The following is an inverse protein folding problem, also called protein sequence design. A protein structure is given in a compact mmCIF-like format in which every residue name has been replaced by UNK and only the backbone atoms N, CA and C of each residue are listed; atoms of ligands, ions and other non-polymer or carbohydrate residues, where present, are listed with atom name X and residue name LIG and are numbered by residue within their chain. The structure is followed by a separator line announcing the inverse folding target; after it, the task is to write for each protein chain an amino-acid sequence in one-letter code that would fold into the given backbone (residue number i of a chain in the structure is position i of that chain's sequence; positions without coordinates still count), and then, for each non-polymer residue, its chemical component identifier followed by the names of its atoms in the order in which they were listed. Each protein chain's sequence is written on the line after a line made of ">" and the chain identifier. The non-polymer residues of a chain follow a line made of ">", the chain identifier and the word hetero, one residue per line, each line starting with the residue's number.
data_IF_466207978119
#
_entry.id   IF_466207978119
#
_cell.length_a   1.000
_cell.length_b   1.000
_cell.length_c   1.000
_cell.angle_alpha   90.00
_cell.angle_beta   90.00
_cell.angle_gamma   90.00
#
_symmetry.space_group_name_H-M   'P 1'
#
loop_
_entity.id
_entity.type
_entity.pdbx_description
1 polymer ?
#
# COMPACT_ATOMS: atom_id res chain seq x y z
N UNK A 1 -0.44 23.16 38.17
CA UNK A 1 -0.48 21.62 37.61
C UNK A 1 0.55 21.36 36.28
N UNK A 2 1.57 20.88 36.78
CA UNK A 2 2.82 20.85 35.99
C UNK A 2 2.61 20.22 34.97
N UNK A 3 2.34 20.63 33.62
CA UNK A 3 2.49 19.94 32.36
C UNK A 3 3.46 18.69 32.32
N UNK A 4 2.95 17.72 32.33
CA UNK A 4 3.96 16.39 31.99
C UNK A 4 4.38 16.42 30.78
N UNK A 5 5.14 17.22 29.52
CA UNK A 5 5.90 16.81 28.73
C UNK A 5 5.98 15.86 27.94
N UNK A 6 6.11 14.83 28.39
CA UNK A 6 6.41 13.41 28.07
C UNK A 6 5.44 12.68 27.99
N UNK A 7 4.21 13.36 26.87
CA UNK A 7 3.26 12.40 26.06
C UNK A 7 3.69 11.00 25.47
N UNK A 8 3.21 9.88 24.90
CA UNK A 8 3.45 9.32 23.67
C UNK A 8 3.94 10.14 22.37
N UNK A 9 2.69 11.10 21.91
CA UNK A 9 2.74 11.67 20.61
C UNK A 9 4.19 12.73 20.64
N UNK A 10 4.45 13.63 21.98
CA UNK A 10 5.75 14.21 22.35
C UNK A 10 7.07 13.37 21.45
N UNK A 11 6.88 12.42 22.45
CA UNK A 11 7.91 11.55 22.30
C UNK A 11 8.08 10.90 20.51
N UNK A 12 6.87 10.77 20.27
CA UNK A 12 7.21 10.61 18.58
C UNK A 12 7.28 11.18 17.90
N UNK A 13 7.06 12.05 18.31
CA UNK A 13 7.00 14.01 17.18
C UNK A 13 8.15 14.24 17.77
N UNK A 14 9.08 14.29 18.45
CA UNK A 14 10.55 14.52 18.81
C UNK A 14 11.76 13.40 17.79
N UNK A 15 10.99 12.04 17.73
CA UNK A 15 11.88 11.12 16.91
C UNK A 15 11.78 11.21 15.31
N UNK A 16 10.55 11.90 15.28
CA UNK A 16 10.24 12.34 13.21
C UNK A 16 11.11 13.71 13.20
N UNK A 17 10.84 14.67 14.01
CA UNK A 17 11.41 16.23 13.84
C UNK A 17 12.68 16.02 13.66
N UNK A 18 13.39 14.93 14.65
CA UNK A 18 15.00 15.06 15.19
C UNK A 18 15.85 14.30 14.47
N UNK A 19 15.17 12.92 13.93
CA UNK A 19 16.17 12.36 13.03
C UNK A 19 16.66 12.97 11.91
N UNK A 20 18.25 12.69 11.88
CA UNK A 20 19.13 12.84 10.77
C UNK A 20 19.03 12.32 9.72
N UNK A 21 18.42 12.76 8.46
CA UNK A 21 18.39 12.19 7.40
C UNK A 21 19.51 11.03 6.75
N UNK A 22 20.85 11.27 7.85
CA UNK A 22 21.65 10.71 7.17
C UNK A 22 21.92 9.44 8.16
N UNK A 23 20.82 9.61 9.63
CA UNK A 23 21.12 8.76 10.67
C UNK A 23 20.38 6.93 9.57
N UNK A 24 20.06 7.42 8.71
CA UNK A 24 19.22 6.45 8.45
C UNK A 24 20.16 5.08 7.90
N UNK A 25 19.96 3.84 7.90
CA UNK A 25 20.52 2.71 7.87
C UNK A 25 20.77 2.49 5.84
N UNK A 26 21.50 1.84 4.91
CA UNK A 26 21.77 1.86 4.13
C UNK A 26 21.01 0.85 3.45
N UNK A 27 20.86 0.13 4.04
CA UNK A 27 19.85 -1.06 3.77
C UNK A 27 18.24 -0.69 3.65
N UNK A 28 18.23 0.47 4.58
CA UNK A 28 16.64 1.09 5.19
C UNK A 28 16.10 1.62 3.78
N UNK A 29 17.48 2.53 3.68
CA UNK A 29 17.56 3.24 2.14
C UNK A 29 17.20 2.43 0.75
N UNK A 30 18.29 1.49 0.70
CA UNK A 30 17.58 0.55 -0.56
C UNK A 30 16.02 -0.06 -0.68
N UNK A 31 16.11 -0.41 1.03
CA UNK A 31 14.47 -0.69 0.64
C UNK A 31 13.48 0.48 0.41
N UNK A 32 13.51 1.47 1.54
CA UNK A 32 12.74 2.60 0.79
C UNK A 32 12.64 2.75 -0.81
N UNK A 33 13.67 3.02 -1.60
CA UNK A 33 13.67 2.77 -3.14
C UNK A 33 13.29 1.83 -3.57
N UNK A 34 13.31 0.84 -3.68
CA UNK A 34 12.50 0.01 -4.07
C UNK A 34 10.93 0.57 -3.69
N UNK A 35 10.13 0.23 -2.80
CA UNK A 35 9.47 0.74 -2.13
C UNK A 35 8.56 2.15 -3.31
N UNK A 36 9.16 3.48 -2.92
CA UNK A 36 9.43 4.31 -4.15
C UNK A 36 8.75 3.71 -5.60
N UNK A 37 9.69 3.16 -6.06
CA UNK A 37 9.91 2.45 -7.16
C UNK A 37 8.40 1.87 -7.71
N UNK A 38 8.05 0.84 -6.62
CA UNK A 38 7.04 -0.04 -6.63
C UNK A 38 5.76 0.79 -6.49
N UNK A 39 5.46 1.74 -5.88
CA UNK A 39 4.57 2.68 -5.46
C UNK A 39 4.08 3.93 -6.78
N UNK A 40 5.33 3.98 -7.59
CA UNK A 40 5.04 4.60 -8.80
C UNK A 40 4.28 3.73 -9.68
N UNK A 41 4.70 2.64 -9.70
CA UNK A 41 4.41 1.79 -11.31
C UNK A 41 3.09 1.61 -10.42
N UNK A 42 2.71 0.94 -9.12
CA UNK A 42 1.44 1.02 -9.56
C UNK A 42 0.37 1.91 -9.60
N UNK A 43 0.60 3.47 -9.08
CA UNK A 43 -0.12 4.84 -9.35
C UNK A 43 -0.11 5.24 -10.70
N UNK A 44 0.74 4.90 -11.09
CA UNK A 44 0.66 5.41 -12.80
C UNK A 44 -0.15 4.00 -13.38
N UNK A 45 -0.16 2.87 -13.02
CA UNK A 45 -0.91 1.97 -13.92
C UNK A 45 -2.81 2.26 -13.18
N UNK A 46 -2.62 3.05 -12.28
CA UNK A 46 -3.66 3.06 -11.42
C UNK A 46 -4.67 4.48 -11.74
N UNK A 47 -3.57 5.17 -12.57
CA UNK A 47 -3.99 6.89 -12.83
C UNK A 47 -5.07 6.84 -13.87
N UNK A 48 -5.41 5.52 -14.31
CA UNK A 48 -6.51 5.97 -15.44
C UNK A 48 -7.57 4.82 -14.67
N UNK A 49 -8.10 4.17 -13.29
CA UNK A 49 -8.96 3.43 -13.03
C UNK A 49 -10.39 4.67 -12.68
N UNK A 50 -11.45 4.12 -12.24
CA UNK A 50 -12.56 5.35 -12.85
C UNK A 50 -12.59 5.64 -11.48
N UNK A 51 -12.17 5.05 -9.98
CA UNK A 51 -12.13 5.91 -8.64
C UNK A 51 -10.95 6.88 -8.91
N UNK A 52 -10.25 7.10 -9.27
CA UNK A 52 -9.05 7.63 -9.79
C UNK A 52 -9.47 8.82 -10.54
N UNK A 53 -10.05 8.53 -11.31
CA UNK A 53 -10.68 9.95 -12.45
C UNK A 53 -11.84 10.43 -11.86
N UNK A 54 -12.50 10.07 -11.04
CA UNK A 54 -13.55 10.25 -10.30
C UNK A 54 -13.24 11.30 -9.64
N UNK A 55 -12.23 11.23 -9.05
CA UNK A 55 -11.34 12.16 -7.74
C UNK A 55 -11.06 13.16 -8.58
N UNK A 56 -10.01 12.80 -9.60
CA UNK A 56 -9.55 14.04 -10.53
C UNK A 56 -10.26 14.91 -10.85
N UNK A 57 -11.62 14.57 -11.31
CA UNK A 57 -12.62 15.05 -12.13
C UNK A 57 -12.92 16.60 -10.89
N UNK A 58 -13.04 15.96 -9.64
CA UNK A 58 -13.40 16.68 -8.42
C UNK A 58 -12.30 17.52 -8.00
N UNK A 59 -11.35 17.98 -8.72
CA UNK A 59 -10.22 18.99 -7.69
C UNK A 59 -10.20 20.09 -9.53
N UNK A 60 -9.77 20.82 -8.50
CA UNK A 60 -9.46 22.47 -9.02
C UNK A 60 -7.84 22.76 -9.57
N UNK A 61 -8.17 23.48 -10.81
CA UNK A 61 -6.60 23.29 -11.34
C UNK A 61 -5.91 24.29 -11.00
N UNK A 62 -4.75 24.29 -10.54
CA UNK A 62 -3.51 25.08 -9.51
C UNK A 62 -2.74 26.01 -10.81
N UNK A 63 -2.95 26.73 -11.60
CA UNK A 63 -1.56 27.04 -12.48
C UNK A 63 -0.16 27.55 -11.60
N UNK A 64 0.21 27.31 -10.55
CA UNK A 64 1.19 27.63 -10.06
C UNK A 64 2.10 26.79 -8.65
N UNK A 65 2.69 26.18 -8.55
CA UNK A 65 3.04 25.95 -6.95
C UNK A 65 2.13 24.80 -6.79
N UNK A 66 1.53 24.05 -7.76
CA UNK A 66 0.34 22.58 -7.22
C UNK A 66 1.10 21.43 -7.13
N UNK A 67 0.53 20.49 -6.80
CA UNK A 67 1.33 19.41 -6.42
C UNK A 67 0.66 18.49 -7.88
N UNK A 68 1.55 17.47 -8.50
CA UNK A 68 1.31 16.94 -9.70
C UNK A 68 0.12 15.85 -9.40
N UNK A 69 -0.79 16.02 -10.29
CA UNK A 69 -1.67 14.47 -10.28
C UNK A 69 -1.01 13.44 -11.42
N UNK A 70 -0.21 12.56 -10.57
CA UNK A 70 0.65 11.38 -11.33
C UNK A 70 -0.26 10.96 -12.52
N UNK A 71 0.89 10.70 -13.73
CA UNK A 71 0.28 10.23 -14.83
C UNK A 71 -0.82 11.27 -15.93
N UNK A 72 -0.71 12.52 -15.05
CA UNK A 72 -1.08 13.46 -16.17
C UNK A 72 -0.79 14.58 -16.27
N UNK A 73 -0.63 15.83 -16.98
CA UNK A 73 -0.07 16.97 -17.35
C UNK A 73 -0.75 18.11 -16.44
N UNK A 74 -2.12 17.88 -15.38
CA UNK A 74 -2.40 18.64 -14.59
C UNK A 74 -1.95 18.88 -12.88
N UNK A 75 -2.23 19.68 -12.51
CA UNK A 75 -1.58 20.13 -10.73
C UNK A 75 -2.66 20.45 -10.27
N UNK A 76 -2.85 19.72 -8.92
CA UNK A 76 -3.77 20.54 -8.09
C UNK A 76 -3.37 21.13 -6.87
N UNK A 77 -4.37 21.37 -5.77
CA UNK A 77 -4.18 21.34 -4.68
C UNK A 77 -2.67 20.61 -3.88
N UNK A 78 -2.03 20.41 -2.97
CA UNK A 78 -1.70 19.29 -2.19
C UNK A 78 -2.53 18.24 -2.12
N UNK A 79 -3.38 18.97 -1.10
CA UNK A 79 -4.53 18.13 0.15
C UNK A 79 -5.16 17.15 -1.67
N UNK A 80 -5.66 17.56 -2.41
CA UNK A 80 -6.24 17.29 -3.61
C UNK A 80 -5.55 16.11 -4.41
N UNK A 81 -4.20 17.04 -4.68
CA UNK A 81 -3.38 16.02 -5.13
C UNK A 81 -2.95 14.38 -4.46
N UNK A 82 -2.77 14.71 -3.14
CA UNK A 82 -2.60 13.81 -2.14
C UNK A 82 -3.68 12.95 -1.93
N UNK A 83 -4.77 13.20 -2.57
CA UNK A 83 -6.15 12.20 -2.44
C UNK A 83 -6.21 11.74 -3.90
N UNK A 84 -6.13 12.08 -4.68
CA UNK A 84 -6.17 11.37 -5.82
C UNK A 84 -4.93 10.76 -5.96
N UNK A 85 -3.86 11.20 -5.80
CA UNK A 85 -2.36 9.76 -6.06
C UNK A 85 -2.47 8.83 -4.85
N UNK A 86 -2.85 9.09 -4.24
CA UNK A 86 -3.02 7.71 -2.94
C UNK A 86 -4.07 7.11 -3.80
N UNK A 87 -5.47 6.88 -4.13
CA UNK A 87 -6.01 6.27 -4.68
C UNK A 87 -5.73 5.35 -6.43
N UNK A 88 -4.79 6.27 -7.16
CA UNK A 88 -4.53 5.58 -8.05
C UNK A 88 -3.14 4.73 -7.45
N UNK A 89 -2.16 5.11 -6.51
CA UNK A 89 -1.59 3.81 -6.03
C UNK A 89 -2.26 2.66 -5.39
N UNK A 90 -3.42 2.83 -5.04
CA UNK A 90 -4.01 1.52 -4.47
C UNK A 90 -4.92 0.99 -5.46
N UNK A 91 -5.31 1.42 -6.42
CA UNK A 91 -6.21 1.28 -7.38
C UNK A 91 -7.04 -0.45 -8.21
N UNK A 92 -5.02 -0.66 -8.06
CA UNK A 92 -4.85 -1.80 -8.97
C UNK A 92 -4.84 -3.41 -7.62
N UNK A 93 -4.75 -3.34 -6.39
CA UNK A 93 -4.08 -4.25 -5.28
C UNK A 93 -2.54 -4.51 -5.88
N UNK A 94 -1.87 -3.60 -6.20
CA UNK A 94 -0.18 -4.10 -7.22
C UNK A 94 0.77 -2.97 -5.92
N UNK A 95 -0.01 -2.32 -5.23
CA UNK A 95 1.04 -1.57 -4.22
C UNK A 95 1.66 -2.25 -2.93
N UNK A 96 2.46 -1.78 -2.32
CA UNK A 96 2.97 -2.40 -0.86
C UNK A 96 2.22 -2.96 0.10
N UNK A 97 2.01 -3.92 0.60
CA UNK A 97 1.77 -4.36 2.39
C UNK A 97 2.95 -4.29 3.04
N UNK A 98 2.09 -4.59 4.27
CA UNK A 98 3.05 -5.33 5.46
C UNK A 98 3.48 -3.98 6.59
N UNK A 99 2.70 -2.73 6.03
CA UNK A 99 3.32 -1.48 6.94
C UNK A 99 1.76 -1.47 7.50
N UNK A 100 1.28 0.09 7.59
CA UNK A 100 -0.10 -0.36 8.56
C UNK A 100 -0.96 -0.77 7.23
N UNK A 101 -0.65 -2.07 6.53
CA UNK A 101 -0.93 -2.40 5.13
C UNK A 101 -0.77 -1.74 4.08
N UNK A 102 -1.15 -1.15 3.41
CA UNK A 102 -0.94 -0.25 2.36
C UNK A 102 -0.02 0.81 2.45
N UNK A 103 1.28 1.09 2.94
CA UNK A 103 2.05 2.39 3.89
C UNK A 103 2.82 3.16 2.51
N UNK A 104 2.51 2.29 1.38
CA UNK A 104 3.11 3.64 -0.18
C UNK A 104 2.10 4.22 -0.82
N UNK A 105 1.25 3.36 -0.68
CA UNK A 105 -0.27 4.46 -1.21
C UNK A 105 -0.49 5.47 -0.47
N UNK A 106 -0.17 5.62 0.78
CA UNK A 106 -0.73 6.80 1.97
C UNK A 106 0.35 7.73 2.22
N UNK A 107 1.75 7.09 2.03
CA UNK A 107 2.88 7.80 2.61
C UNK A 107 3.43 8.74 1.60
N UNK A 108 3.90 7.99 -0.14
CA UNK A 108 4.39 8.70 -0.71
C UNK A 108 3.40 9.97 -1.50
N UNK A 109 2.36 9.65 -1.66
CA UNK A 109 1.36 10.66 -2.21
C UNK A 109 1.33 12.19 -1.35
N UNK A 110 1.58 11.87 -0.04
CA UNK A 110 1.60 12.66 1.04
C UNK A 110 3.02 13.69 1.04
N UNK A 111 4.09 12.65 0.95
CA UNK A 111 5.36 13.53 1.01
C UNK A 111 5.33 14.38 -0.51
N UNK A 112 5.24 13.99 -1.75
CA UNK A 112 5.04 14.55 -2.52
C UNK A 112 4.25 15.55 -3.26
N UNK A 113 3.15 15.42 -2.43
CA UNK A 113 1.95 16.63 -2.66
C UNK A 113 2.54 17.71 -1.48
N UNK A 114 3.12 17.37 -0.16
CA UNK A 114 3.65 18.24 0.93
C UNK A 114 5.03 18.87 0.41
N UNK A 115 5.85 18.22 -0.43
CA UNK A 115 6.78 18.90 -1.02
C UNK A 115 6.14 20.44 -2.03
N UNK A 116 5.35 20.35 -2.73
CA UNK A 116 4.63 21.51 -3.38
C UNK A 116 4.41 22.69 -2.04
N UNK A 117 4.16 22.19 -0.94
CA UNK A 117 4.33 23.39 0.35
C UNK A 117 5.75 23.30 0.84
N UNK A 118 6.25 23.30 0.29
CA UNK A 118 7.76 23.29 1.23
C UNK A 118 8.13 24.75 0.71
N UNK A 119 8.78 25.72 1.55
CA UNK A 119 9.42 27.15 1.29
C UNK A 119 10.64 27.06 1.45
N UNK A 120 11.45 25.96 0.88
CA UNK A 120 12.91 25.34 0.64
C UNK A 120 12.79 23.75 -0.55
N UNK A 121 14.03 24.14 -1.09
CA UNK A 121 14.55 22.77 -1.40
C UNK A 121 14.67 21.95 0.01
N UNK A 122 14.20 20.58 -0.90
CA UNK A 122 14.38 19.59 0.86
C UNK A 122 15.44 18.44 -0.38
N UNK A 123 16.35 18.12 0.26
CA UNK A 123 17.14 16.90 -0.35
C UNK A 123 16.50 15.82 -0.58
N UNK A 124 17.03 15.01 -1.39
CA UNK A 124 16.85 13.72 -1.72
C UNK A 124 16.80 12.54 -0.09
N UNK A 125 17.96 12.89 0.61
CA UNK A 125 17.45 12.35 1.88
C UNK A 125 16.97 12.65 3.07
N UNK A 126 16.52 14.01 3.03
CA UNK A 126 15.29 14.28 3.44
C UNK A 126 13.95 13.45 3.22
N UNK A 127 13.89 13.37 1.62
CA UNK A 127 12.58 13.07 1.28
C UNK A 127 12.51 11.31 1.66
N UNK A 128 13.56 10.80 1.91
CA UNK A 128 13.73 9.40 1.90
C UNK A 128 13.58 9.55 3.34
N UNK A 129 14.06 9.89 4.08
CA UNK A 129 13.89 10.34 5.94
C UNK A 129 12.33 10.49 5.87
N UNK A 130 11.35 11.31 5.27
CA UNK A 130 10.60 11.52 5.09
C UNK A 130 9.48 10.14 5.52
N UNK A 131 9.94 9.28 4.00
CA UNK A 131 9.13 8.50 3.35
C UNK A 131 9.42 7.40 5.08
N UNK A 132 10.38 7.02 5.02
CA UNK A 132 10.96 5.94 5.82
C UNK A 132 10.28 6.22 7.07
N UNK A 133 10.23 7.62 7.34
CA UNK A 133 8.96 8.09 9.02
C UNK A 133 7.63 7.67 9.16
N UNK A 134 7.47 8.01 7.93
CA UNK A 134 5.91 7.55 7.61
C UNK A 134 5.82 6.46 7.69
N UNK A 135 6.05 5.36 7.09
CA UNK A 135 6.23 3.36 7.01
C UNK A 135 6.31 3.61 8.75
N UNK A 136 7.40 4.04 9.30
CA UNK A 136 7.38 3.85 10.73
C UNK A 136 6.45 3.91 11.74
N UNK A 137 5.78 5.44 11.10
CA UNK A 137 4.97 5.68 12.36
C UNK A 137 3.44 5.37 12.08
N UNK A 138 3.24 5.48 11.19
CA UNK A 138 1.92 4.17 10.77
C UNK A 138 1.56 2.93 10.90
N UNK A 139 2.89 2.17 10.81
CA UNK A 139 3.02 0.90 10.71
C UNK A 139 3.24 0.77 12.96
N UNK A 140 3.61 1.77 13.92
CA UNK A 140 3.85 1.80 15.10
C UNK A 140 2.42 1.93 15.41
N UNK A 141 1.17 2.60 14.90
CA UNK A 141 0.27 3.39 15.44
C UNK A 141 -0.53 1.75 15.45
N UNK A 142 -0.36 1.24 14.48
CA UNK A 142 -1.14 -0.08 13.86
C UNK A 142 -0.88 -0.87 15.16
N UNK A 143 0.53 -1.04 15.35
CA UNK A 143 1.07 -2.00 16.46
C UNK A 143 0.74 -2.03 17.87
N UNK A 144 0.69 -0.34 18.21
CA UNK A 144 -0.38 -0.26 19.46
C UNK A 144 -1.57 -0.40 19.33
N UNK A 145 -2.31 -0.40 18.37
CA UNK A 145 -3.67 -0.57 18.38
C UNK A 145 -3.93 -2.25 17.91
N UNK A 146 -2.85 -2.85 18.62
CA UNK A 146 -2.96 -4.44 18.65
C UNK A 146 -2.59 -5.31 17.48
N UNK A 147 -2.23 -4.75 16.52
CA UNK A 147 -1.78 -5.62 15.13
C UNK A 147 -2.72 -5.33 13.99
N UNK A 148 -2.13 -6.02 12.97
CA UNK A 148 -3.03 -5.63 11.56
C UNK A 148 -4.16 -7.00 11.89
N UNK A 149 -3.88 -8.29 12.26
CA UNK A 149 -4.99 -9.37 12.82
C UNK A 149 -6.82 -8.67 13.75
N UNK A 150 -6.09 -7.78 14.64
CA UNK A 150 -6.85 -7.65 15.84
C UNK A 150 -7.72 -6.41 15.50
N UNK A 151 -6.81 -5.33 15.03
CA UNK A 151 -7.56 -4.12 14.20
C UNK A 151 -8.46 -4.23 13.04
N UNK A 152 -8.10 -4.69 12.10
CA UNK A 152 -8.95 -5.32 11.09
C UNK A 152 -9.74 -5.97 11.47
N UNK A 153 -9.89 -7.08 12.42
CA UNK A 153 -10.53 -8.43 13.08
C UNK A 153 -11.84 -7.16 13.17
N UNK A 154 -11.55 -6.09 13.99
CA UNK A 154 -12.77 -5.44 14.75
C UNK A 154 -13.26 -4.28 13.87
N UNK A 155 -13.16 -4.79 12.82
CA UNK A 155 -13.71 -4.11 11.33
C UNK A 155 -13.39 -2.69 10.46
N UNK A 156 -11.84 -2.58 11.51
CA UNK A 156 -11.35 -0.99 11.10
C UNK A 156 -10.45 -1.55 9.74
N UNK A 157 -10.44 -0.39 8.57
CA UNK A 157 -9.13 -0.51 7.59
C UNK A 157 -7.91 0.23 8.01
N UNK A 158 -6.88 -0.10 8.64
CA UNK A 158 -6.15 0.05 9.02
C UNK A 158 -5.42 1.51 8.24
N UNK A 159 -4.93 1.27 6.79
CA UNK A 159 -4.85 1.87 5.90
C UNK A 159 -5.32 3.18 5.73
N UNK A 160 -6.39 3.21 6.63
CA UNK A 160 -6.99 4.94 6.94
C UNK A 160 -6.79 4.70 8.13
N UNK A 161 -6.77 4.20 9.13
CA UNK A 161 -7.37 4.71 10.43
C UNK A 161 -6.14 4.64 11.17
N UNK A 162 -4.83 3.92 10.40
CA UNK A 162 -3.76 4.05 11.15
C UNK A 162 -2.60 5.20 9.93
N UNK A 163 -2.89 4.56 8.77
CA UNK A 163 -1.32 4.92 7.65
C UNK A 163 -1.97 6.85 7.79
N UNK A 164 -3.03 7.91 8.37
CA UNK A 164 -3.10 8.96 8.50
C UNK A 164 -1.75 9.90 9.18
N UNK A 165 -1.83 9.31 10.19
CA UNK A 165 -0.41 9.07 11.07
C UNK A 165 1.12 9.18 10.31
N UNK A 166 0.99 7.81 9.44
CA UNK A 166 2.23 8.19 8.92
C UNK A 166 2.11 9.16 7.64
N UNK A 167 1.47 9.80 7.21
CA UNK A 167 1.13 10.97 5.88
C UNK A 167 1.33 11.96 6.72
N UNK A 168 0.43 12.52 8.03
CA UNK A 168 1.22 13.55 9.01
C UNK A 168 2.00 13.74 9.11
N UNK A 169 2.72 12.50 10.06
CA UNK A 169 4.44 12.83 10.06
C UNK A 169 5.56 12.63 8.80
N UNK A 170 5.36 12.33 7.78
CA UNK A 170 6.01 12.37 6.94
C UNK A 170 5.97 13.54 6.03
N UNK A 171 4.76 13.83 5.93
CA UNK A 171 4.12 15.73 5.40
C UNK A 171 4.74 16.50 6.50
N UNK A 172 4.69 16.58 7.71
CA UNK A 172 5.57 17.51 8.76
C UNK A 172 7.08 17.52 8.85
N UNK A 173 7.64 15.82 8.71
CA UNK A 173 8.52 16.21 8.37
C UNK A 173 9.75 17.02 7.07
N UNK A 174 8.40 16.84 5.85
CA UNK A 174 9.18 17.55 4.54
C UNK A 174 8.31 18.82 4.76
N UNK A 175 8.02 19.47 5.42
CA UNK A 175 7.65 20.81 5.47
C UNK A 175 8.47 21.21 6.49
N UNK A 176 9.70 20.62 7.37
CA UNK A 176 10.62 21.11 8.36
C UNK A 176 10.00 21.53 9.75
N UNK A 177 8.75 21.13 10.33
CA UNK A 177 7.90 21.31 11.53
C UNK A 177 8.98 20.54 12.79
N UNK A 178 8.96 21.47 13.46
CA UNK A 178 9.61 20.97 14.94
C UNK A 178 8.90 19.62 15.60
N UNK A 179 9.64 19.18 17.06
CA UNK A 179 8.64 18.35 17.82
C UNK A 179 7.26 19.09 18.00
N UNK A 180 7.13 20.05 18.42
CA UNK A 180 5.91 20.59 18.99
C UNK A 180 4.53 20.59 18.22
N UNK A 181 5.06 20.95 16.90
CA UNK A 181 4.59 21.15 15.54
C UNK A 181 3.97 19.88 14.90
N UNK A 182 4.84 18.89 14.92
CA UNK A 182 4.62 17.41 14.74
C UNK A 182 4.10 16.69 15.58
N UNK A 183 4.00 16.94 16.84
CA UNK A 183 2.71 16.57 17.85
C UNK A 183 1.57 17.11 17.48
N UNK A 184 1.15 18.81 17.23
CA UNK A 184 0.30 18.75 16.96
C UNK A 184 -0.55 18.03 15.31
N UNK A 185 0.33 17.96 14.58
CA UNK A 185 -0.31 17.48 13.37
C UNK A 185 -0.39 15.93 13.53
N UNK A 186 0.08 15.21 14.36
CA UNK A 186 -0.18 13.63 14.91
C UNK A 186 -1.21 14.05 15.54
N UNK A 187 -1.61 14.86 16.72
CA UNK A 187 -2.90 15.17 17.39
C UNK A 187 -4.37 15.50 16.42
N UNK A 188 -4.18 16.13 15.35
CA UNK A 188 -5.25 16.64 13.95
C UNK A 188 -5.13 15.23 13.18
N UNK A 189 -4.31 14.39 12.84
CA UNK A 189 -4.40 13.22 12.11
C UNK A 189 -5.38 12.29 13.00
N UNK A 190 -5.62 12.01 14.54
CA UNK A 190 -6.21 11.27 15.01
C UNK A 190 -7.55 11.42 14.78
N UNK A 191 -8.31 12.63 14.65
CA UNK A 191 -9.09 13.26 14.06
C UNK A 191 -10.11 13.25 12.96
N UNK A 192 -8.80 12.69 11.84
CA UNK A 192 -8.88 12.46 10.36
C UNK A 192 -9.06 11.09 10.06
N UNK A 193 -8.41 9.98 11.14
CA UNK A 193 -8.63 8.86 11.03
C UNK A 193 -10.20 7.79 11.10
N UNK A 194 -10.32 6.94 10.33
CA UNK A 194 -11.43 6.25 9.96
C UNK A 194 -11.40 5.07 9.02
N UNK A 195 -12.19 4.69 8.38
CA UNK A 195 -12.50 3.55 7.46
C UNK A 195 -12.55 2.30 7.72
N UNK A 196 -13.94 1.60 7.40
CA UNK A 196 -14.08 0.49 7.57
C UNK A 196 -14.33 -0.56 6.76
N UNK A 197 -14.04 -1.68 7.10
CA UNK A 197 -14.10 -2.87 6.05
C UNK A 197 -15.23 -2.96 5.01
N UNK A 198 -16.43 -2.95 5.50
CA UNK A 198 -17.97 -3.01 4.88
C UNK A 198 -17.76 -2.84 3.47
N UNK A 199 -16.78 -2.33 3.15
CA UNK A 199 -16.45 -2.49 1.45
C UNK A 199 -16.39 -4.16 0.71
N UNK A 200 -15.62 -5.12 1.46
CA UNK A 200 -15.63 -6.43 1.48
C UNK A 200 -16.82 -6.99 1.04
N UNK A 201 -17.78 -6.34 1.57
CA UNK A 201 -19.23 -7.44 1.35
C UNK A 201 -19.83 -7.38 -0.07
N UNK A 202 -19.63 -6.30 -0.48
CA UNK A 202 -20.14 -6.03 -2.18
C UNK A 202 -19.22 -5.55 -3.12
N UNK A 203 -17.87 -5.83 -2.91
CA UNK A 203 -17.12 -5.10 -3.68
C UNK A 203 -16.41 -3.63 -4.10
N UNK A 204 -16.84 -3.01 -2.95
CA UNK A 204 -16.98 -1.10 -2.93
C UNK A 204 -15.59 -1.03 -3.43
N UNK A 205 -15.86 0.26 -4.32
CA UNK A 205 -14.49 0.89 -4.80
C UNK A 205 -14.00 1.58 -3.33
N UNK A 206 -14.77 2.02 -2.92
CA UNK A 206 -14.01 2.98 -1.24
C UNK A 206 -12.99 2.56 -1.09
N UNK A 207 -13.01 0.86 -0.85
CA UNK A 207 -11.40 0.55 -0.67
C UNK A 207 -10.67 1.48 -1.17
N UNK A 208 -10.39 2.19 -2.05
CA UNK A 208 -9.21 2.50 -2.49
C UNK A 208 -9.16 4.65 -1.98
N UNK A 209 -10.26 4.70 -1.94
CA UNK A 209 -10.50 6.18 -1.22
C UNK A 209 -9.80 6.30 0.34
N UNK A 210 -9.74 5.17 0.75
CA UNK A 210 -8.75 5.41 2.43
C UNK A 210 -8.27 5.44 1.67
N UNK A 211 -7.26 5.14 1.13
CA UNK A 211 -5.63 5.51 0.81
C UNK A 211 -5.18 7.11 0.70
N UNK A 212 -6.33 7.34 -0.48
CA UNK A 212 -6.39 8.88 -0.83
C UNK A 212 -6.74 9.65 0.34
N UNK A 213 -7.68 9.04 1.03
CA UNK A 213 -8.52 10.09 2.24
C UNK A 213 -7.49 10.28 3.39
N UNK A 214 -6.20 8.88 3.72
CA UNK A 214 -5.20 9.36 4.70
C UNK A 214 -4.34 9.94 4.42
N UNK A 215 -3.74 10.35 2.78
CA UNK A 215 -2.41 10.75 2.25
C UNK A 215 -3.41 12.15 2.67
N UNK A 216 -4.33 12.73 2.03
CA UNK A 216 -4.70 13.90 1.95
C UNK A 216 -5.15 14.24 3.49
N UNK A 217 -5.77 13.71 4.49
CA UNK A 217 -5.54 14.23 5.84
C UNK A 217 -4.32 14.08 6.40
N UNK A 218 -3.19 13.26 6.53
CA UNK A 218 -2.03 14.00 6.90
C UNK A 218 -1.51 14.72 6.13
N UNK A 219 -1.54 15.42 5.31
CA UNK A 219 -1.42 16.43 4.19
C UNK A 219 -1.83 17.85 4.93
N UNK A 220 -3.04 17.47 5.53
CA UNK A 220 -4.04 18.78 5.95
C UNK A 220 -3.54 18.80 7.23
N UNK A 221 -3.28 17.63 8.09
CA UNK A 221 -2.80 17.99 9.68
C UNK A 221 -1.40 18.51 10.01
N UNK A 222 -0.82 18.58 8.90
CA UNK A 222 0.92 18.64 8.81
C UNK A 222 0.67 20.47 8.35
N UNK A 223 -0.20 20.88 7.69
CA UNK A 223 -0.30 22.11 7.16
C UNK A 223 -1.38 22.98 8.36
N UNK A 224 -2.19 22.42 8.91
CA UNK A 224 -2.66 23.37 10.38
C UNK A 224 -1.83 23.80 11.21
N UNK A 225 -0.64 22.03 11.72
CA UNK A 225 0.22 22.54 12.62
C UNK A 225 1.29 23.81 12.32
N UNK A 226 1.05 23.81 11.18
CA UNK A 226 2.13 24.55 10.61
C UNK A 226 2.32 26.09 10.72
N UNK A 227 0.46 26.35 10.38
CA UNK A 227 -0.25 27.86 10.51
C UNK A 227 -0.58 27.89 12.09
N UNK A 228 0.34 26.77 13.14
CA UNK A 228 -0.08 27.18 14.81
C UNK A 228 -1.26 26.61 15.07
N UNK A 229 -2.50 26.04 14.54
CA UNK A 229 -3.69 25.17 14.77
C UNK A 229 -3.14 24.42 15.81
N UNK A 230 -3.20 24.15 17.28
CA UNK A 230 -2.70 23.24 18.17
C UNK A 230 -3.80 21.90 18.36
N UNK A 231 -2.78 21.06 18.17
CA UNK A 231 -4.00 19.06 18.14
C UNK A 231 -3.43 18.59 19.49
N UNK A 232 -4.00 17.78 20.11
CA UNK A 232 -4.42 17.01 21.03
C UNK A 232 -3.46 16.25 21.76
N UNK A 233 -2.51 16.56 22.25
CA UNK A 233 -1.07 16.09 22.68
C UNK A 233 -1.13 14.88 23.56
N UNK A 234 -2.03 14.72 24.08
CA UNK A 234 -2.63 13.29 24.95
C UNK A 234 -3.36 11.90 23.72
N UNK A 235 -3.05 12.43 22.53
CA UNK A 235 -4.22 11.34 21.53
C UNK A 235 -3.81 9.85 21.87
N UNK A 236 -2.34 9.60 22.34
CA UNK A 236 -1.88 7.92 22.45
C UNK A 236 -1.84 7.71 23.65
N UNK A 237 -2.40 8.85 24.76
CA UNK A 237 -2.03 7.80 25.94
C UNK A 237 -3.66 7.63 26.76
N UNK A 238 -3.53 6.55 27.54
CA UNK A 238 -4.68 6.01 28.47
C UNK A 238 -5.51 7.25 29.05
N UNK A 239 -6.62 8.47 28.15
CA UNK A 239 -7.39 9.46 28.42
C UNK A 239 -8.72 8.75 27.31
N UNK A 240 -9.75 9.64 28.49
CA UNK A 240 -11.35 9.43 27.92
C UNK A 240 -10.71 10.34 26.31
N UNK A 241 -11.39 9.26 25.15
CA UNK A 241 -11.28 9.99 24.28
C UNK A 241 -10.02 9.81 23.32
N UNK A 242 -9.16 9.12 24.08
CA UNK A 242 -7.54 8.69 23.31
C UNK A 242 -8.02 7.69 21.94
N UNK A 243 -6.75 7.70 21.15
CA UNK A 243 -7.31 6.96 20.16
C UNK A 243 -7.09 5.39 20.83
N UNK A 244 -6.12 5.02 21.39
CA UNK A 244 -5.96 3.38 21.44
C UNK A 244 -7.88 3.19 22.35
N UNK A 245 -7.78 4.12 23.42
CA UNK A 245 -8.97 3.50 24.28
C UNK A 245 -10.52 3.76 23.31
N UNK A 246 -9.99 4.29 22.05
CA UNK A 246 -11.24 4.71 21.43
C UNK A 246 -11.50 3.33 20.20
N UNK A 247 -10.45 3.16 19.30
CA UNK A 247 -10.55 2.71 18.34
C UNK A 247 -9.69 1.33 18.30
N UNK A 248 -9.03 0.65 19.56
CA UNK A 248 -8.88 -0.20 19.94
C UNK A 248 -8.87 -0.84 21.34
N UNK A 249 -9.60 -0.46 22.17
CA UNK A 249 -10.41 -0.83 23.65
C UNK A 249 -10.24 -1.56 24.15
N UNK A 250 -10.04 -2.79 23.40
CA UNK A 250 -9.83 -4.53 23.85
C UNK A 250 -8.83 -5.12 23.43
N UNK A 251 -7.70 -4.45 22.54
CA UNK A 251 -6.24 -4.83 21.67
C UNK A 251 -5.10 -3.87 22.30
N UNK A 252 -5.20 -2.87 22.61
CA UNK A 252 -4.65 -1.55 22.53
C UNK A 252 -2.86 -2.41 23.31
N UNK A 253 -1.56 -2.13 22.68
CA UNK A 253 -0.51 -2.27 23.43
C UNK A 253 0.29 -1.00 23.52
N UNK A 254 -0.36 0.24 23.72
CA UNK A 254 0.42 1.50 23.76
C UNK A 254 1.62 1.84 23.73
N UNK A 255 3.01 0.84 24.56
CA UNK A 255 3.68 0.78 24.24
C UNK A 255 4.96 0.55 22.79
N UNK A 256 4.36 -0.18 22.19
CA UNK A 256 4.60 -0.72 20.91
C UNK A 256 4.97 0.76 20.19
N UNK A 257 3.90 1.83 20.16
CA UNK A 257 4.01 2.93 19.75
C UNK A 257 5.25 3.66 19.70
N UNK A 258 6.25 3.33 20.67
CA UNK A 258 7.43 3.95 20.82
C UNK A 258 8.91 3.01 21.10
N UNK A 259 8.53 1.58 20.84
CA UNK A 259 9.42 0.16 21.34
C UNK A 259 10.82 0.57 19.95
N UNK A 260 11.93 0.63 20.64
CA UNK A 260 12.61 0.25 19.61
C UNK A 260 12.74 1.68 18.27
N UNK A 261 12.49 2.90 18.62
CA UNK A 261 12.50 3.91 17.68
C UNK A 261 14.17 4.32 17.42
N UNK A 262 14.36 4.19 16.11
CA UNK A 262 15.50 5.05 15.33
C UNK A 262 16.82 3.26 15.25
N UNK A 263 15.89 2.17 15.69
CA UNK A 263 16.82 1.00 16.18
C UNK A 263 15.74 0.12 15.06
N UNK A 264 14.72 0.01 15.08
CA UNK A 264 13.73 -1.09 14.04
C UNK A 264 12.89 -0.19 13.06
N UNK A 265 13.54 0.11 12.03
CA UNK A 265 12.81 0.36 11.18
C UNK A 265 11.47 -0.48 10.41
N UNK A 266 10.70 0.09 10.62
CA UNK A 266 8.97 -0.47 10.47
C UNK A 266 8.83 -1.13 8.45
N UNK A 267 9.57 0.11 8.01
CA UNK A 267 9.32 -0.49 6.45
C UNK A 267 10.15 -1.78 6.05
N UNK A 268 11.03 -1.97 6.99
CA UNK A 268 11.57 -3.42 6.44
C UNK A 268 10.92 -4.34 6.87
N UNK A 269 9.51 -4.40 7.21
CA UNK A 269 8.65 -5.50 7.19
C UNK A 269 7.63 -5.38 6.26
N UNK A 270 7.90 -4.73 5.12
CA UNK A 270 7.28 -4.05 4.20
C UNK A 270 7.20 -5.27 2.93
N UNK A 271 6.53 -5.84 1.97
CA UNK A 271 5.91 -6.87 0.92
C UNK A 271 6.38 -5.67 0.19
N UNK A 272 6.36 -6.20 -1.17
CA UNK A 272 6.33 -6.16 -2.78
C UNK A 272 5.37 -6.71 -3.29
N UNK A 273 4.23 -6.76 -3.59
CA UNK A 273 3.08 -7.80 -4.20
C UNK A 273 3.32 -8.01 -5.82
N UNK A 274 3.92 -9.11 -6.41
CA UNK A 274 4.34 -9.59 -7.77
C UNK A 274 3.16 -9.80 -8.36
N UNK A 275 2.13 -10.21 -7.69
CA UNK A 275 0.50 -10.49 -8.11
C UNK A 275 -0.82 -9.37 -7.68
N UNK A 276 -1.13 -9.48 -8.80
CA UNK A 276 -2.56 -8.05 -8.75
C UNK A 276 -3.63 -9.06 -8.13
N UNK A 277 -3.15 -9.17 -6.81
CA UNK A 277 -4.35 -9.85 -6.00
C UNK A 277 -4.05 -9.49 -4.86
N UNK A 278 -5.33 -10.33 -3.67
CA UNK A 278 -4.87 -10.24 -2.34
C UNK A 278 -3.73 -10.81 -1.68
N UNK A 279 -2.82 -10.41 -0.96
CA UNK A 279 -1.56 -10.94 -0.41
C UNK A 279 -1.63 -12.46 0.38
N UNK A 280 -2.88 -12.47 0.52
CA UNK A 280 -3.03 -13.88 1.17
C UNK A 280 -3.53 -14.83 0.44
N UNK A 281 -3.30 -14.49 -1.30
CA UNK A 281 -3.25 -15.35 -1.89
C UNK A 281 -1.99 -15.84 -2.63
N UNK A 282 -0.84 -15.05 -2.39
CA UNK A 282 0.67 -14.95 -2.93
C UNK A 282 1.04 -16.06 -3.04
N UNK A 283 1.30 -17.10 -1.85
CA UNK A 283 1.75 -18.18 -1.69
C UNK A 283 0.84 -19.43 -2.80
N UNK A 284 -0.37 -19.43 -2.87
CA UNK A 284 -1.40 -20.02 -3.39
C UNK A 284 -0.81 -20.19 -5.14
N UNK A 285 -0.74 -18.94 -5.40
CA UNK A 285 -0.51 -17.65 -6.81
C UNK A 285 1.14 -18.69 -6.95
N UNK A 286 2.26 -18.55 -5.93
CA UNK A 286 3.39 -19.45 -6.22
C UNK A 286 3.56 -20.81 -6.02
N UNK A 287 2.78 -21.41 -5.77
CA UNK A 287 2.58 -22.76 -5.58
C UNK A 287 1.90 -23.60 -6.66
N UNK A 288 0.93 -22.68 -7.54
CA UNK A 288 0.46 -22.93 -8.54
C UNK A 288 1.39 -23.04 -9.47
N UNK A 289 2.33 -21.38 -10.28
CA UNK A 289 3.09 -21.39 -11.17
C UNK A 289 4.59 -22.31 -10.99
N UNK A 290 4.61 -22.99 -9.72
CA UNK A 290 5.63 -24.00 -9.56
C UNK A 290 5.22 -25.44 -10.06
N UNK A 291 3.54 -25.44 -9.37
CA UNK A 291 3.11 -27.12 -10.33
C UNK A 291 2.87 -26.56 -11.92
N UNK A 292 2.63 -26.10 -12.18
CA UNK A 292 2.80 -25.41 -13.26
C UNK A 292 4.25 -25.70 -14.41
N UNK A 293 5.25 -25.68 -13.13
CA UNK A 293 6.40 -25.71 -14.13
C UNK A 293 6.69 -24.81 -15.60
N UNK A 294 6.44 -23.66 -15.07
CA UNK A 294 5.93 -22.20 -16.02
C UNK A 294 5.90 -22.66 -17.50
N UNK A 295 5.08 -23.55 -17.58
CA UNK A 295 3.82 -24.14 -18.76
C UNK A 295 2.50 -23.55 -18.41
N UNK A 296 1.64 -22.63 -19.29
CA UNK A 296 -0.05 -23.13 -19.43
C UNK A 296 -0.30 -24.17 -19.92
N UNK A 297 -0.90 -24.49 -18.30
CA UNK A 297 -2.00 -26.20 -17.69
C UNK A 297 -3.52 -25.80 -18.60
N UNK A 298 -3.47 -26.71 -19.48
CA UNK A 298 -4.56 -26.95 -20.33
C UNK A 298 -5.85 -27.76 -18.78
N UNK A 299 -7.10 -27.09 -19.44
CA UNK A 299 -8.07 -27.66 -18.06
C UNK A 299 -8.34 -28.82 -18.09
N UNK A 300 -7.94 -29.59 -19.62
CA UNK A 300 -8.06 -31.30 -19.87
C UNK A 300 -7.11 -32.03 -18.78
N UNK A 301 -6.10 -30.96 -18.85
CA UNK A 301 -4.96 -32.15 -17.78
C UNK A 301 -5.28 -31.97 -16.62
N UNK A 302 -6.16 -31.75 -15.46
CA UNK A 302 -6.46 -31.39 -14.44
C UNK A 302 -8.00 -31.65 -13.97
N UNK A 303 -8.06 -33.15 -13.33
CA UNK A 303 -9.12 -33.28 -12.52
C UNK A 303 -9.50 -32.49 -11.26
N UNK A 304 -8.74 -32.07 -10.21
CA UNK A 304 -9.10 -31.11 -9.46
C UNK A 304 -7.96 -30.78 -8.82
N UNK A 305 -8.17 -29.51 -8.45
CA UNK A 305 -7.20 -28.48 -7.47
C UNK A 305 -7.75 -28.23 -6.31
N UNK A 306 -6.84 -28.48 -5.41
CA UNK A 306 -7.58 -27.89 -4.18
C UNK A 306 -6.51 -27.26 -3.15
N UNK A 307 -7.10 -26.17 -2.64
CA UNK A 307 -6.15 -24.92 -2.06
C UNK A 307 -7.02 -25.46 -0.58
N UNK A 308 -6.29 -25.78 0.14
CA UNK A 308 -6.05 -26.00 1.80
C UNK A 308 -5.49 -24.30 2.05
N UNK A 309 -6.22 -23.78 3.06
CA UNK A 309 -6.18 -22.84 3.64
C UNK A 309 -6.98 -22.29 5.04
N UNK A 310 -6.40 -21.23 5.91
CA UNK A 310 -7.04 -21.38 7.42
C UNK A 310 -8.65 -20.45 6.61
N UNK A 311 -9.36 -20.43 7.79
CA UNK A 311 -10.54 -19.82 7.75
C UNK A 311 -10.87 -18.33 7.53
N UNK A 312 -9.71 -17.86 7.74
CA UNK A 312 -9.62 -16.27 7.73
C UNK A 312 -9.09 -16.08 6.27
N UNK A 313 -8.47 -16.52 5.37
CA UNK A 313 -7.89 -16.81 4.08
C UNK A 313 -9.25 -17.03 3.38
N UNK A 314 -9.69 -18.33 3.81
CA UNK A 314 -11.29 -18.55 2.80
C UNK A 314 -12.30 -17.26 3.24
N UNK A 315 -12.42 -16.83 4.52
CA UNK A 315 -13.38 -15.85 4.22
C UNK A 315 -12.91 -14.85 3.68
N UNK A 316 -11.51 -14.18 3.68
CA UNK A 316 -10.87 -12.99 2.75
C UNK A 316 -10.90 -13.14 1.38
N UNK A 317 -10.68 -14.07 0.83
CA UNK A 317 -10.21 -14.62 -0.36
C UNK A 317 -11.33 -15.65 -0.94
N UNK A 318 -11.80 -16.27 -0.54
CA UNK A 318 -12.47 -17.74 -0.86
C UNK A 318 -13.25 -17.78 -2.45
N UNK A 319 -13.79 -16.42 -2.14
CA UNK A 319 -15.28 -16.05 -3.34
C UNK A 319 -14.62 -16.22 -4.77
N UNK A 320 -16.07 -16.03 -5.52
CA UNK A 320 -15.99 -16.70 -6.67
C UNK A 320 -16.64 -15.47 -7.95
N UNK A 321 -17.27 -14.58 -7.08
CA UNK A 321 -17.33 -13.57 -7.99
C UNK A 321 -16.48 -12.98 -8.73
N UNK A 322 -16.62 -12.71 -10.12
CA UNK A 322 -15.69 -12.22 -11.32
C UNK A 322 -16.03 -10.99 -11.97
N UNK A 323 -18.07 -10.69 -11.34
CA UNK A 323 -18.21 -9.26 -12.01
C UNK A 323 -17.38 -7.96 -12.06
N UNK A 324 -16.67 -7.86 -11.11
CA UNK A 324 -16.13 -6.44 -10.90
C UNK A 324 -14.51 -6.70 -10.83
N UNK A 325 -13.79 -6.01 -11.13
CA UNK A 325 -12.35 -6.18 -11.00
C UNK A 325 -11.87 -6.34 -9.56
N UNK A 326 -12.50 -5.82 -8.73
CA UNK A 326 -12.24 -5.68 -7.03
C UNK A 326 -12.65 -7.10 -6.81
N UNK A 327 -13.84 -7.62 -7.02
CA UNK A 327 -14.18 -9.49 -6.79
C UNK A 327 -13.03 -10.07 -7.11
N UNK A 328 -13.03 -10.07 -8.19
CA UNK A 328 -11.41 -11.20 -8.97
C UNK A 328 -10.32 -10.71 -8.56
N UNK A 329 -9.87 -9.26 -7.79
CA UNK A 329 -8.67 -9.71 -7.40
C UNK A 329 -8.55 -10.11 -5.69
N UNK A 330 -9.71 -9.90 -5.52
CA UNK A 330 -9.86 -10.65 -3.18
C UNK A 330 -10.38 -11.99 -4.48
N UNK A 331 -10.11 -13.45 -5.22
CA UNK A 331 -10.54 -14.27 -5.48
C UNK A 331 -9.28 -14.89 -5.35
N UNK A 332 -8.85 -15.93 -4.54
CA UNK A 332 -8.24 -16.68 -4.66
C UNK A 332 -8.17 -17.93 -6.02
N UNK A 333 -9.39 -18.20 -5.56
CA UNK A 333 -9.59 -19.37 -6.77
C UNK A 333 -9.37 -18.92 -8.02
N UNK A 334 -10.08 -17.61 -8.30
CA UNK A 334 -9.76 -17.00 -9.57
C UNK A 334 -7.53 -16.80 -10.03
N UNK A 335 -7.34 -16.07 -8.53
CA UNK A 335 -5.72 -16.05 -9.06
C UNK A 335 -5.02 -17.54 -9.44
N UNK A 336 -5.18 -18.51 -8.81
CA UNK A 336 -4.72 -19.48 -8.91
C UNK A 336 -5.31 -20.14 -10.33
N UNK A 337 -6.33 -20.05 -11.01
CA UNK A 337 -6.83 -20.69 -12.05
C UNK A 337 -6.08 -20.04 -13.26
N UNK A 338 -6.15 -18.38 -12.92
CA UNK A 338 -5.21 -17.29 -13.66
C UNK A 338 -3.67 -17.41 -13.95
N UNK A 339 -3.07 -17.71 -12.78
CA UNK A 339 -1.82 -18.70 -13.21
C UNK A 339 -1.44 -19.64 -13.62
N UNK A 340 -2.53 -20.95 -13.59
CA UNK A 340 -2.43 -21.88 -14.64
C UNK A 340 -2.79 -21.92 -15.88
N UNK A 341 -3.79 -20.99 -15.92
CA UNK A 341 -4.20 -20.81 -17.28
C UNK A 341 -3.36 -19.70 -18.35
N UNK A 342 -2.60 -19.13 -18.00
CA UNK A 342 -2.01 -17.81 -18.43
C UNK A 342 -0.42 -18.25 -18.16
N UNK A 343 -0.05 -18.27 -17.34
CA UNK A 343 1.74 -18.40 -16.63
C UNK A 343 1.80 -17.14 -16.30
N UNK A 344 0.91 -16.18 -15.76
CA UNK A 344 1.02 -14.67 -15.83
C UNK A 344 -0.10 -14.48 -14.77
N UNK A 345 0.52 -13.50 -13.83
CA UNK A 345 -0.44 -13.21 -12.44
C UNK A 345 -0.57 -11.31 -12.38
N UNK A 346 0.06 -10.45 -13.54
CA UNK A 346 -0.10 -9.69 -13.82
C UNK A 346 -1.51 -8.76 -13.80
N UNK A 347 -1.78 -7.69 -14.02
CA UNK A 347 -2.77 -6.81 -13.70
C UNK A 347 -3.72 -6.83 -15.45
N UNK A 348 -2.56 -7.38 -16.00
CA UNK A 348 -3.21 -7.94 -17.50
C UNK A 348 -4.53 -9.38 -17.49
N UNK A 349 -4.10 -9.80 -16.70
CA UNK A 349 -4.70 -11.21 -16.50
C UNK A 349 -6.47 -10.93 -15.76
N UNK A 350 -6.31 -10.03 -15.05
CA UNK A 350 -7.86 -9.34 -14.35
C UNK A 350 -8.35 -8.42 -15.58
N UNK A 351 -8.39 -7.87 -16.56
CA UNK A 351 -9.29 -7.63 -17.65
C UNK A 351 -10.24 -8.37 -17.51
N UNK A 352 -11.34 -6.91 -18.36
CA UNK A 352 -13.09 -8.04 -18.43
C UNK A 352 -12.90 -9.17 -19.36
N UNK A 353 -12.12 -9.10 -20.60
CA UNK A 353 -11.83 -9.98 -21.30
C UNK A 353 -11.43 -11.30 -21.02
N UNK A 354 -10.14 -11.34 -19.95
CA UNK A 354 -9.64 -12.19 -19.55
C UNK A 354 -10.30 -12.44 -18.07
N UNK A 355 -10.87 -12.29 -17.20
CA UNK A 355 -11.80 -12.87 -16.12
C UNK A 355 -12.75 -13.65 -17.15
N UNK A 356 -13.23 -13.42 -18.05
CA UNK A 356 -14.11 -14.49 -18.73
C UNK A 356 -13.85 -15.22 -20.16
N UNK A 357 -12.33 -15.42 -19.64
CA UNK A 357 -11.97 -16.43 -20.52
C UNK A 357 -12.26 -17.92 -20.32
N UNK A 358 -12.90 -18.60 -21.44
CA UNK A 358 -13.02 -20.20 -21.25
C UNK A 358 -12.31 -20.96 -20.82
N UNK A 359 -10.84 -20.95 -20.80
CA UNK A 359 -9.82 -21.59 -20.25
C UNK A 359 -9.72 -21.35 -18.68
N UNK A 360 -9.64 -20.05 -18.25
CA UNK A 360 -10.14 -19.58 -16.85
C UNK A 360 -11.37 -20.70 -16.25
N UNK A 361 -12.64 -20.04 -16.94
CA UNK A 361 -13.64 -21.22 -16.69
C UNK A 361 -13.70 -22.28 -16.47
N UNK A 362 -13.11 -22.94 -17.15
CA UNK A 362 -12.59 -24.45 -17.17
C UNK A 362 -11.60 -24.43 -15.79
N UNK A 363 -11.09 -24.11 -15.71
CA UNK A 363 -10.17 -24.22 -14.92
C UNK A 363 -10.66 -24.37 -13.36
N UNK A 364 -11.64 -22.95 -13.22
CA UNK A 364 -12.18 -22.00 -11.81
C UNK A 364 -13.23 -23.33 -11.58
N UNK A 365 -13.61 -23.83 -12.70
CA UNK A 365 -15.13 -25.03 -11.96
C UNK A 365 -14.26 -26.44 -11.41
N UNK A 366 -13.10 -26.80 -11.41
CA UNK A 366 -11.83 -27.68 -10.70
C UNK A 366 -11.39 -27.06 -9.66
N UNK A 367 -11.45 -26.02 -9.04
CA UNK A 367 -10.80 -25.87 -8.21
C UNK A 367 -11.33 -25.38 -6.99
N UNK A 368 -11.38 -26.28 -5.92
CA UNK A 368 -11.85 -25.76 -4.66
C UNK A 368 -10.80 -25.31 -3.38
N UNK A 369 -11.87 -24.30 -2.64
CA UNK A 369 -11.09 -23.79 -1.60
C UNK A 369 -11.42 -24.26 -0.32
N UNK A 370 -10.51 -25.34 0.57
CA UNK A 370 -10.77 -26.36 1.96
C UNK A 370 -10.19 -25.43 2.83
N UNK A 371 -11.03 -25.59 4.18
CA UNK A 371 -10.25 -24.86 5.16
C UNK A 371 -10.02 -26.25 6.30
N UNK A 372 -8.88 -25.59 6.38
CA UNK A 372 -7.94 -26.87 7.23
C UNK A 372 -7.88 -25.88 8.62
N UNK A 373 -9.14 -26.64 9.42
CA UNK A 373 -9.32 -25.65 11.00
C UNK A 373 -7.40 -26.11 11.67
N UNK A 374 -6.77 -26.84 11.06
CA UNK A 374 -5.52 -26.64 11.76
C UNK A 374 -4.44 -25.40 11.55
N UNK A 375 -4.51 -24.57 10.13
CA UNK A 375 -4.05 -23.64 10.24
C UNK A 375 -4.54 -22.13 11.11
N UNK A 376 -3.61 -21.76 11.58
CA UNK A 376 -3.74 -20.16 12.08
C UNK A 376 -3.75 -19.49 11.04
N UNK A 377 -4.61 -18.18 11.49
CA UNK A 377 -4.89 -17.20 10.70
C UNK A 377 -4.07 -17.19 9.43
N UNK A 378 -3.01 -16.31 9.98
CA UNK A 378 -1.68 -15.91 8.74
C UNK A 378 -0.85 -16.95 8.20
N UNK A 379 -1.48 -18.21 7.95
CA UNK A 379 -0.76 -19.41 8.03
C UNK A 379 -0.62 -19.62 6.18
N UNK A 380 0.36 -19.91 5.14
CA UNK A 380 -0.09 -19.96 4.20
C UNK A 380 -0.10 -21.17 3.15
N UNK A 381 -1.55 -21.08 2.25
CA UNK A 381 -1.84 -21.87 1.81
C UNK A 381 -0.79 -23.03 1.21
N UNK A 382 -1.83 -24.15 0.67
CA UNK A 382 -0.88 -25.25 0.27
C UNK A 382 -1.52 -25.59 -0.79
N UNK A 383 -1.39 -25.78 -1.64
CA UNK A 383 -1.97 -26.20 -3.48
C UNK A 383 -1.96 -27.48 -3.33
N UNK A 384 -3.01 -28.67 -4.25
CA UNK A 384 -3.04 -29.80 -4.16
C UNK A 384 -3.45 -29.63 -5.41
N UNK A 385 -2.85 -30.45 -6.33
CA UNK A 385 -3.09 -30.90 -8.24
C UNK A 385 -3.28 -32.22 -8.29
N UNK A 386 -4.19 -32.53 -8.51
CA UNK A 386 -4.85 -33.82 -8.96
C UNK A 386 -5.16 -33.67 -10.42
N UNK A 387 -4.26 -34.72 -11.14
CA UNK A 387 -3.84 -34.72 -12.40
C UNK A 387 -5.39 -35.90 -13.34
N UNK A 388 -5.56 -35.47 -14.83
CA UNK A 388 -6.28 -36.27 -15.13
C UNK A 388 -5.58 -37.72 -15.07
N UNK A 389 -4.33 -37.74 -15.68
CA UNK A 389 -3.53 -39.00 -15.42
C UNK A 389 -3.55 -39.99 -14.12
N UNK A 390 -4.52 -39.13 -12.89
CA UNK A 390 -4.26 -40.11 -11.84
C UNK A 390 -3.40 -39.47 -10.73
N UNK A 391 -2.43 -38.36 -11.49
CA UNK A 391 -1.15 -38.08 -10.79
C UNK A 391 -1.43 -37.00 -9.88
N UNK A 392 -0.55 -37.03 -8.48
CA UNK A 392 -0.83 -35.95 -7.29
C UNK A 392 0.27 -35.59 -7.18
N UNK A 393 0.08 -34.04 -7.13
CA UNK A 393 1.16 -33.47 -6.72
C UNK A 393 0.81 -32.19 -5.78
N UNK A 394 1.62 -31.85 -4.94
CA UNK A 394 1.54 -30.72 -3.83
C UNK A 394 2.47 -29.49 -3.99
N UNK A 395 2.58 -28.82 -3.33
CA UNK A 395 3.28 -27.63 -2.97
C UNK A 395 2.88 -26.75 -1.89
N UNK A 396 3.49 -26.11 -1.10
CA UNK A 396 3.36 -25.31 -0.38
C UNK A 396 4.64 -24.65 -0.25
N UNK A 397 4.22 -22.95 -0.38
CA UNK A 397 5.26 -22.04 -0.57
C UNK A 397 5.45 -21.53 1.07
N UNK A 398 6.21 -21.45 2.29
CA UNK A 398 5.81 -20.97 3.14
C UNK A 398 6.23 -19.32 3.41
N UNK A 399 6.76 -18.78 2.41
CA UNK A 399 7.11 -17.45 2.37
C UNK A 399 7.09 -16.92 0.33
N UNK A 400 6.17 -16.36 0.50
CA UNK A 400 5.27 -16.04 -0.87
C UNK A 400 6.50 -14.58 -1.54
N UNK A 401 6.62 -14.97 -2.36
CA UNK A 401 7.62 -14.16 -3.36
C UNK A 401 7.17 -12.93 -3.21
N UNK A 402 8.06 -11.95 -2.65
CA UNK A 402 7.69 -10.04 -2.38
C UNK A 402 7.73 -10.04 -0.87
N UNK A 403 7.50 -10.75 -0.26
CA UNK A 403 7.63 -10.94 1.17
C UNK A 403 9.31 -10.17 1.47
N UNK A 404 9.68 -9.60 2.89
CA UNK A 404 10.84 -9.52 3.01
C UNK A 404 12.08 -10.53 3.26
N UNK A 405 11.61 -11.61 3.55
CA UNK A 405 12.54 -12.89 3.37
C UNK A 405 12.44 -13.48 2.16
N UNK A 406 11.70 -13.15 1.15
CA UNK A 406 12.17 -13.85 0.13
C UNK A 406 11.49 -12.53 -1.52
N UNK A 407 12.67 -11.86 -1.31
CA UNK A 407 12.06 -10.43 -2.16
C UNK A 407 11.89 -10.47 -3.40
N UNK A 408 11.44 -10.41 -4.17
CA UNK A 408 11.87 -9.72 -5.25
C UNK A 408 13.35 -9.91 -5.95
N UNK A 409 13.65 -9.84 -7.32
CA UNK A 409 14.75 -9.37 -7.69
C UNK A 409 14.84 -7.95 -7.89
N UNK A 410 16.10 -7.43 -8.60
CA UNK A 410 15.82 -6.18 -8.69
C UNK A 410 15.54 -6.20 -10.33
N UNK A 411 15.57 -6.98 -11.15
CA UNK A 411 15.04 -7.58 -12.16
C UNK A 411 13.94 -7.51 -12.25
N UNK A 412 13.19 -8.49 -11.59
CA UNK A 412 11.55 -8.30 -11.31
C UNK A 412 11.32 -7.47 -11.28
N UNK A 413 11.51 -6.73 -9.80
CA UNK A 413 10.91 -5.04 -9.65
C UNK A 413 10.91 -4.25 -10.59
N UNK A 414 12.26 -3.91 -11.78
CA UNK A 414 12.21 -3.52 -12.62
C UNK A 414 11.17 -3.86 -13.61
N UNK A 415 11.28 -5.17 -14.16
CA UNK A 415 9.70 -5.61 -14.75
C UNK A 415 8.77 -5.27 -14.46
N UNK A 416 8.36 -5.20 -12.99
CA UNK A 416 7.49 -5.11 -12.44
C UNK A 416 6.84 -3.70 -12.86
N UNK A 417 7.89 -2.82 -12.92
CA UNK A 417 7.22 -1.12 -12.52
C UNK A 417 7.55 -0.63 -14.11
N UNK A 418 7.97 -1.72 -14.94
CA UNK A 418 7.74 -1.22 -16.60
C UNK A 418 6.86 -1.40 -17.18
N UNK A 419 6.42 -2.63 -17.04
CA UNK A 419 4.90 -2.80 -17.14
C UNK A 419 3.66 -2.35 -16.18
N UNK A 420 3.59 -1.47 -15.45
CA UNK A 420 2.76 -0.94 -14.68
C UNK A 420 2.98 1.01 -15.06
N UNK A 421 4.28 1.11 -15.51
CA UNK A 421 4.16 2.79 -15.14
C UNK A 421 4.22 2.78 -16.82
N UNK A 422 4.64 1.83 -17.43
CA UNK A 422 3.77 1.61 -19.17
C UNK A 422 2.84 1.90 -19.56
N UNK A 423 1.84 1.80 -18.45
CA UNK A 423 0.34 2.47 -18.93
C UNK A 423 -0.30 3.51 -18.88
N UNK A 424 0.84 4.97 -18.53
CA UNK A 424 0.33 5.75 -18.29
C UNK A 424 1.38 6.57 -18.74
N UNK A 425 2.47 6.22 -18.86
CA UNK A 425 4.07 6.85 -19.46
C UNK A 425 4.30 6.33 -20.76
N UNK A 426 5.29 7.22 -21.61
CA UNK A 426 5.97 6.38 -22.84
C UNK A 426 7.49 6.06 -22.00
N UNK A 427 7.81 4.98 -22.91
CA UNK A 427 9.81 4.74 -22.70
C UNK A 427 10.39 5.40 -21.69
N UNK A 428 10.75 6.87 -22.31
CA UNK A 428 11.77 7.52 -21.77
C UNK A 428 11.13 8.16 -20.65
N UNK A 429 10.40 8.52 -20.32
CA UNK A 429 9.88 9.03 -19.10
C UNK A 429 9.80 7.55 -18.26
N UNK A 430 9.30 6.56 -18.44
CA UNK A 430 9.41 5.46 -17.15
C UNK A 430 11.07 4.84 -17.35
N UNK A 431 11.88 5.16 -18.22
CA UNK A 431 13.16 5.00 -17.57
C UNK A 431 13.81 6.25 -16.83
N UNK A 432 13.08 7.28 -17.26
CA UNK A 432 14.29 8.05 -16.40
C UNK A 432 13.31 8.50 -14.94
N UNK A 433 11.88 7.93 -14.58
CA UNK A 433 11.39 7.81 -13.43
C UNK A 433 12.05 6.95 -12.98
N UNK A 434 12.56 5.46 -13.11
CA UNK A 434 13.47 4.45 -12.57
C UNK A 434 14.34 4.93 -11.98
N UNK A 435 15.20 5.70 -12.71
CA UNK A 435 16.77 5.89 -12.54
C UNK A 435 16.49 7.45 -11.66
N UNK A 436 15.65 7.94 -11.76
CA UNK A 436 15.45 9.21 -10.37
C UNK A 436 15.02 8.47 -8.76
N UNK A 437 14.19 7.86 -8.94
CA UNK A 437 13.95 6.88 -8.05
C UNK A 437 14.89 6.19 -7.26
N UNK A 438 15.95 5.16 -7.83
CA UNK A 438 16.88 4.67 -7.29
C UNK A 438 17.79 5.38 -7.20
N UNK A 439 18.05 6.84 -7.51
CA UNK A 439 19.51 7.71 -7.20
C UNK A 439 18.42 8.93 -6.34
N UNK A 440 17.40 9.03 -6.14
CA UNK A 440 16.77 9.78 -5.28
C UNK A 440 17.28 10.39 -4.02
N UNK A 441 18.50 9.78 -3.17
CA UNK A 441 19.30 10.07 -2.01
C UNK A 441 20.02 10.68 -2.08
N UNK A 442 20.20 10.99 -3.42
CA UNK A 442 21.62 11.57 -4.16
C UNK A 442 21.01 13.24 -4.34
N UNK A 443 19.76 13.60 -4.61
CA UNK A 443 19.32 14.55 -5.48
C UNK A 443 19.47 16.21 -4.47
N UNK A 444 19.51 16.82 -5.16
CA UNK A 444 19.30 18.52 -4.22
C UNK A 444 18.49 18.68 -3.94
N UNK A 445 17.34 18.21 -5.06
CA UNK A 445 15.66 18.61 -4.50
C UNK A 445 14.99 17.70 -4.99
N UNK A 446 14.53 17.38 -4.07
CA UNK A 446 13.04 15.98 -4.28
C UNK A 446 12.37 15.99 -5.51
N UNK A 447 11.77 17.75 -5.55
CA UNK A 447 10.99 18.05 -6.43
C UNK A 447 11.14 17.66 -7.95
N UNK A 448 12.54 17.56 -8.26
CA UNK A 448 12.83 17.13 -9.35
C UNK A 448 12.01 15.69 -10.08
N UNK A 449 11.18 14.85 -8.89
CA UNK A 449 10.77 13.55 -9.55
C UNK A 449 9.30 14.36 -10.06
N UNK A 450 8.81 15.48 -9.64
CA UNK A 450 7.52 15.65 -10.86
C UNK A 450 7.80 16.06 -11.91
N UNK A 451 9.29 15.88 -12.49
CA UNK A 451 9.21 16.35 -13.83
C UNK A 451 8.91 15.26 -14.75
N UNK A 452 9.24 13.56 -14.36
CA UNK A 452 8.61 12.63 -14.79
C UNK A 452 7.59 11.84 -14.41
N UNK A 453 6.83 12.32 -13.81
CA UNK A 453 5.44 12.45 -13.42
C UNK A 453 4.11 12.48 -14.84
N UNK A 454 4.26 13.06 -15.37
CA UNK A 454 3.66 13.94 -16.53
C UNK A 454 3.35 12.75 -17.57
N UNK A 455 2.22 12.74 -17.86
CA UNK A 455 1.83 11.37 -18.70
C UNK A 455 0.53 11.53 -19.80
N UNK A 456 -0.05 10.75 -20.12
CA UNK A 456 -1.57 11.02 -21.40
C UNK A 456 -2.71 9.92 -20.54
N UNK A 457 -2.74 9.77 -19.18
CA UNK A 457 -3.18 8.50 -18.11
C UNK A 457 -5.17 9.09 -18.76
N UNK A 458 -5.22 10.55 -18.63
CA UNK A 458 -6.66 10.97 -19.55
C UNK A 458 -7.18 10.70 -20.68
N UNK A 459 -6.23 10.46 -21.85
CA UNK A 459 -6.18 9.35 -23.19
C UNK A 459 -6.51 7.65 -22.44
N UNK A 460 -6.17 7.21 -21.99
CA UNK A 460 -5.79 5.71 -21.67
C UNK A 460 -7.40 5.42 -21.52
N UNK A 461 -7.99 4.30 -22.06
CA UNK A 461 -9.32 3.54 -21.74
C UNK A 461 -9.02 2.88 -20.17
N UNK A 462 -9.84 2.84 -19.43
CA UNK A 462 -10.19 2.67 -18.32
C UNK A 462 -10.12 1.10 -18.41
N UNK A 463 -8.96 0.54 -17.48
CA UNK A 463 -9.28 -0.87 -16.95
C UNK A 463 -10.49 -0.95 -16.24
N UNK A 464 -11.83 -1.52 -16.98
CA UNK A 464 -12.95 -1.91 -16.48
C UNK A 464 -12.74 -3.93 -16.65
#
# INVERSE_FOLDING_TARGET
>A
MTTNTDTRATRLAAFVAQTPADALPDDVVAKAKRHVLDTFGAALAGASAVETRSARALTGAVAHGGASLWGTRRTAGARDAAFVNGIAAHALELDDSGGCDHSGAVVLPAVLAALSCAGRPVTGRECMAAIVLGYDVGRRVLEAAGGYSVHNGAGWHSTLSCGVFGAAAASARVLGLDAARTRDALGHAASFAGGLWGFIHDGSQTKRLHAGRAAEGGVLAALLAREGVSGPAHVFDDVWGGFFNTFAAQSHAPDALTDGLGTQWKLMRCSIKPHASCRSAHAAVDAALQLADGRIVEAGEIERVVVRASAFVARMCGGRDLSTLSSAQMSLPYAVAAALAFGDTGIGVYRADRRTDSRVSALLARIAVDVDPALGDLDEPTVILHRADGGLESRHVPIALGDPRNPLSDAALLAKYRALAGMALDRAHVDALSDMCLSLDRQADARVMNDWLAGDAEGAKAMV
#
